data_IF_511622728673
#
_entry.id   IF_511622728673
#
_cell.length_a   1.000
_cell.length_b   1.000
_cell.length_c   1.000
_cell.angle_alpha   90.00
_cell.angle_beta   90.00
_cell.angle_gamma   90.00
#
_symmetry.space_group_name_H-M   'P 1'
#
loop_
_entity.id
_entity.type
_entity.pdbx_description
1 polymer ?
#
# COMPACT_ATOMS: atom_id res chain seq x y z
N UNK A 1 -71.11 2.44 7.81
CA UNK A 1 -70.05 3.14 8.44
C UNK A 1 -69.21 3.53 9.28
N UNK A 2 -68.71 1.94 9.91
CA UNK A 2 -67.71 1.57 11.09
C UNK A 2 -66.56 0.72 10.39
N UNK A 3 -66.87 0.29 8.92
CA UNK A 3 -65.14 -0.43 8.56
C UNK A 3 -64.32 0.74 7.80
N UNK A 4 -64.90 1.63 7.66
CA UNK A 4 -63.71 2.45 6.93
C UNK A 4 -62.98 3.15 7.59
N UNK A 5 -63.30 3.39 8.67
CA UNK A 5 -61.97 3.74 9.91
C UNK A 5 -61.18 2.93 10.63
N UNK A 6 -61.04 1.65 10.03
CA UNK A 6 -59.77 0.61 10.91
C UNK A 6 -58.65 0.54 9.42
N UNK A 7 -59.18 0.61 8.43
CA UNK A 7 -58.54 0.08 7.41
C UNK A 7 -57.27 1.53 6.95
N UNK A 8 -57.43 2.68 7.67
CA UNK A 8 -56.64 3.94 7.39
C UNK A 8 -55.82 3.99 8.54
N UNK A 9 -56.22 3.21 9.54
CA UNK A 9 -54.55 3.39 10.91
C UNK A 9 -53.86 2.53 10.77
N UNK A 10 -54.11 1.19 9.47
CA UNK A 10 -53.04 0.53 9.66
C UNK A 10 -52.12 1.26 8.51
N UNK A 11 -52.23 1.90 7.91
CA UNK A 11 -51.42 1.97 6.56
C UNK A 11 -50.78 3.41 7.23
N UNK A 12 -51.21 4.26 8.49
CA UNK A 12 -50.12 5.04 9.08
C UNK A 12 -49.35 5.01 9.94
N UNK A 13 -48.91 3.20 10.32
CA UNK A 13 -48.31 2.38 11.40
C UNK A 13 -47.40 1.92 10.32
N UNK A 14 -47.62 1.89 8.98
CA UNK A 14 -46.07 0.69 8.53
C UNK A 14 -45.07 1.83 7.84
N UNK A 15 -45.55 3.35 7.90
CA UNK A 15 -44.78 4.45 7.17
C UNK A 15 -43.58 4.76 7.99
N UNK A 16 -43.76 4.40 9.50
CA UNK A 16 -42.42 4.88 10.26
C UNK A 16 -41.40 3.33 10.97
N UNK A 17 -41.18 2.56 9.40
CA UNK A 17 -40.20 1.75 10.45
C UNK A 17 -38.86 1.72 9.24
N UNK A 18 -39.02 2.79 8.64
CA UNK A 18 -38.18 3.31 7.86
C UNK A 18 -37.21 4.75 7.78
N UNK A 19 -36.68 4.39 9.39
CA UNK A 19 -35.70 4.98 9.90
C UNK A 19 -34.31 4.37 9.49
N UNK A 20 -33.68 4.34 8.16
CA UNK A 20 -32.60 4.01 7.56
C UNK A 20 -31.75 4.61 8.38
N UNK A 21 -30.55 3.68 9.16
CA UNK A 21 -29.75 4.15 9.76
C UNK A 21 -28.63 4.45 8.27
N UNK A 22 -28.86 5.59 7.90
CA UNK A 22 -27.32 6.28 7.37
C UNK A 22 -26.21 5.30 8.50
N UNK A 23 -25.66 4.89 8.46
CA UNK A 23 -24.06 4.69 8.32
C UNK A 23 -23.55 5.71 7.58
N UNK A 24 -22.82 6.73 7.90
CA UNK A 24 -22.51 7.20 7.38
C UNK A 24 -21.33 6.61 6.92
N UNK A 25 -21.53 5.94 5.64
CA UNK A 25 -20.13 5.48 4.49
C UNK A 25 -18.87 6.50 4.75
N UNK A 26 -18.10 6.29 5.40
CA UNK A 26 -16.44 6.81 5.88
C UNK A 26 -16.19 6.85 3.94
N UNK A 27 -15.82 8.01 3.26
CA UNK A 27 -15.73 8.47 2.22
C UNK A 27 -14.41 7.21 1.53
N UNK A 28 -14.39 6.51 0.62
CA UNK A 28 -13.61 5.76 -0.06
C UNK A 28 -12.50 6.22 -0.46
N UNK A 29 -12.36 7.69 0.09
CA UNK A 29 -10.93 8.07 0.55
C UNK A 29 -10.11 8.26 1.46
N UNK A 30 -10.75 8.06 2.93
CA UNK A 30 -10.62 8.32 4.00
C UNK A 30 -10.26 6.80 4.44
N UNK A 31 -9.07 6.81 5.16
CA UNK A 31 -8.45 6.16 6.39
C UNK A 31 -8.16 6.72 7.68
N UNK A 32 -8.46 6.18 8.57
CA UNK A 32 -9.09 6.31 9.74
C UNK A 32 -7.54 6.83 10.42
N UNK A 33 -7.66 7.94 10.68
CA UNK A 33 -6.04 8.71 11.54
C UNK A 33 -5.39 9.40 10.29
N UNK A 34 -5.72 9.21 9.41
CA UNK A 34 -4.85 9.73 8.33
C UNK A 34 -5.46 10.96 7.14
N UNK A 35 -5.58 11.92 6.73
CA UNK A 35 -5.61 12.49 5.72
C UNK A 35 -5.04 12.65 4.43
N UNK A 36 -6.19 12.04 3.44
CA UNK A 36 -5.35 12.00 1.93
C UNK A 36 -5.21 13.09 1.73
N UNK A 37 -4.16 13.20 1.28
CA UNK A 37 -3.46 14.95 0.78
C UNK A 37 -3.13 14.79 -0.71
N UNK A 38 -3.16 13.92 -1.40
CA UNK A 38 -2.70 13.79 -2.84
C UNK A 38 -0.85 14.04 -2.66
N UNK A 39 -0.39 13.28 -3.98
CA UNK A 39 0.88 13.61 -4.39
C UNK A 39 1.19 14.95 -4.74
N UNK A 40 0.85 16.14 -4.62
CA UNK A 40 1.12 17.39 -4.19
C UNK A 40 1.58 17.74 -3.23
N UNK A 41 1.38 16.78 -2.23
CA UNK A 41 1.77 17.65 -0.70
C UNK A 41 2.83 16.52 -0.33
N UNK A 42 3.80 15.64 -1.04
CA UNK A 42 4.95 15.13 -1.53
C UNK A 42 6.06 15.98 -1.71
N UNK A 43 6.89 16.92 -0.64
CA UNK A 43 7.54 17.92 -0.36
C UNK A 43 8.80 17.64 -0.11
N UNK A 44 9.14 16.16 0.36
CA UNK A 44 9.72 15.36 1.66
C UNK A 44 11.15 15.53 0.46
N UNK A 45 12.66 15.04 0.98
CA UNK A 45 13.62 14.49 0.35
C UNK A 45 12.91 13.02 -0.38
N UNK A 46 12.81 13.50 -1.45
CA UNK A 46 12.83 11.18 -1.64
C UNK A 46 13.97 10.95 -1.48
N UNK A 47 15.07 10.90 -2.30
CA UNK A 47 16.46 10.32 -1.86
C UNK A 47 16.68 10.01 -0.67
N UNK A 48 16.47 11.12 1.12
CA UNK A 48 16.55 10.79 2.21
C UNK A 48 15.31 9.57 2.67
N UNK A 49 14.52 9.85 2.39
CA UNK A 49 13.18 9.18 2.63
C UNK A 49 12.75 7.57 2.15
N UNK A 50 13.68 7.42 0.62
CA UNK A 50 13.91 6.22 0.27
C UNK A 50 15.23 5.07 0.55
N UNK A 51 16.24 6.29 0.58
CA UNK A 51 17.55 5.49 0.93
C UNK A 51 17.68 5.79 2.41
N UNK A 52 17.73 6.40 3.03
CA UNK A 52 18.16 6.57 4.44
C UNK A 52 16.92 5.82 5.45
N UNK A 53 15.52 6.63 5.49
CA UNK A 53 14.65 6.10 6.14
C UNK A 53 13.63 4.70 6.03
N UNK A 54 13.80 4.56 4.73
CA UNK A 54 13.40 3.21 3.98
C UNK A 54 11.82 3.54 4.26
N UNK A 55 11.08 2.16 3.52
CA UNK A 55 9.34 1.72 3.45
C UNK A 55 9.26 0.75 3.22
N UNK A 56 8.17 0.15 3.67
CA UNK A 56 7.75 -1.24 3.53
C UNK A 56 7.20 -0.82 2.37
N UNK A 57 7.24 -1.95 1.21
CA UNK A 57 6.49 -2.08 0.55
C UNK A 57 5.30 -3.50 0.66
N UNK A 58 4.37 -3.72 0.14
CA UNK A 58 3.56 -4.26 0.92
C UNK A 58 2.28 -4.51 -0.42
N UNK A 59 2.22 -5.38 -0.62
CA UNK A 59 1.23 -6.30 -1.80
C UNK A 59 -0.11 -7.16 -1.28
N UNK A 60 -1.17 -7.20 -1.44
CA UNK A 60 -2.20 -7.62 -0.99
C UNK A 60 -3.13 -7.12 -0.49
N UNK A 61 -3.88 -8.05 -0.17
CA UNK A 61 -5.00 -7.83 0.67
C UNK A 61 -5.06 -7.76 2.29
N UNK A 62 -6.16 -7.69 2.95
CA UNK A 62 -6.05 -7.79 4.62
C UNK A 62 -5.94 -9.26 4.73
N UNK A 63 -6.65 -10.12 4.14
CA UNK A 63 -6.43 -11.52 4.47
C UNK A 63 -5.39 -12.36 3.99
N UNK A 64 -4.78 -11.44 2.95
CA UNK A 64 -3.72 -12.26 2.51
C UNK A 64 -2.55 -11.31 1.46
N UNK A 65 -1.77 -10.98 2.30
CA UNK A 65 -0.64 -9.80 2.19
C UNK A 65 0.70 -10.29 2.34
N UNK A 66 1.64 -9.86 1.58
CA UNK A 66 3.30 -9.44 2.70
C UNK A 66 4.02 -8.21 2.20
N UNK A 67 4.79 -7.76 3.12
CA UNK A 67 5.58 -7.14 3.31
C UNK A 67 7.12 -7.05 3.09
N UNK A 68 7.94 -5.84 2.48
CA UNK A 68 9.28 -5.93 2.65
C UNK A 68 9.77 -5.20 2.79
N UNK A 69 10.64 -4.63 3.84
CA UNK A 69 11.88 -3.42 3.46
C UNK A 69 12.48 -3.12 2.12
N UNK A 70 12.64 -1.92 2.01
CA UNK A 70 13.07 -1.62 0.67
C UNK A 70 13.71 0.06 1.15
N UNK A 71 15.17 0.25 0.53
CA UNK A 71 15.71 1.25 0.56
C UNK A 71 16.00 1.94 -0.87
N UNK A 72 15.67 0.96 -1.69
CA UNK A 72 16.07 1.44 -3.49
C UNK A 72 14.56 1.62 -4.10
N UNK A 73 14.64 2.40 -4.91
CA UNK A 73 13.49 3.51 -5.59
C UNK A 73 13.10 4.46 -6.00
N UNK A 74 12.43 5.47 -6.20
CA UNK A 74 12.14 6.23 -6.62
C UNK A 74 10.69 7.00 -6.85
N UNK A 75 10.71 8.86 -6.72
CA UNK A 75 8.78 9.05 -6.56
C UNK A 75 9.17 10.44 -8.13
N UNK A 76 8.46 9.94 -9.52
CA UNK A 76 8.82 10.58 -10.41
C UNK A 76 7.48 11.07 -11.27
N UNK A 77 7.89 11.47 -12.23
CA UNK A 77 6.59 12.10 -13.13
C UNK A 77 7.31 11.14 -14.46
N UNK A 78 6.27 10.19 -15.13
CA UNK A 78 6.19 9.23 -16.17
C UNK A 78 4.70 9.41 -16.75
N UNK A 79 4.61 9.64 -17.92
CA UNK A 79 3.85 9.18 -18.92
C UNK A 79 2.94 10.15 -18.42
N UNK A 80 2.57 11.48 -18.11
CA UNK A 80 1.62 12.31 -17.63
C UNK A 80 0.98 12.09 -16.36
N UNK A 81 1.90 11.42 -15.57
CA UNK A 81 1.25 10.93 -14.00
C UNK A 81 2.33 10.61 -13.53
N UNK A 82 1.87 10.87 -11.83
CA UNK A 82 2.73 11.01 -10.61
C UNK A 82 2.77 9.37 -10.37
N UNK A 83 4.41 8.96 -10.46
CA UNK A 83 4.73 7.18 -10.53
C UNK A 83 5.92 7.20 -9.11
N UNK A 84 5.27 5.96 -8.53
CA UNK A 84 6.73 5.42 -7.91
C UNK A 84 7.36 4.29 -8.52
N UNK A 85 8.67 3.97 -8.73
CA UNK A 85 9.51 2.99 -8.89
C UNK A 85 9.96 1.91 -8.00
N UNK A 86 9.31 0.97 -7.69
CA UNK A 86 10.02 0.36 -6.80
C UNK A 86 10.84 -1.17 -7.81
N UNK A 87 11.96 -1.85 -6.89
CA UNK A 87 12.59 -2.84 -7.15
C UNK A 87 12.42 -4.00 -6.72
N UNK A 88 12.01 -5.25 -6.68
CA UNK A 88 11.55 -6.41 -6.07
C UNK A 88 12.66 -7.51 -6.20
N UNK A 89 13.53 -8.68 -6.08
CA UNK A 89 14.05 -9.11 -6.48
C UNK A 89 13.56 -10.52 -6.49
N UNK A 90 13.33 -11.23 -7.26
CA UNK A 90 12.46 -12.68 -7.25
C UNK A 90 12.64 -13.46 -6.07
N UNK A 91 13.58 -13.67 -5.39
CA UNK A 91 13.40 -14.52 -4.22
C UNK A 91 12.52 -14.05 -2.99
N UNK A 92 12.49 -12.33 -2.60
CA UNK A 92 11.45 -11.71 -1.75
C UNK A 92 10.07 -12.45 -1.91
N UNK A 93 9.57 -12.94 -1.15
CA UNK A 93 8.13 -12.83 -1.37
C UNK A 93 7.17 -12.18 -1.52
N UNK A 94 7.32 -11.23 -0.98
CA UNK A 94 6.55 -9.47 -1.65
C UNK A 94 6.35 -9.74 -3.38
N UNK A 95 7.95 -10.44 -4.22
CA UNK A 95 7.89 -10.33 -5.39
C UNK A 95 6.08 -11.40 -6.10
N UNK A 96 5.78 -12.61 -5.25
CA UNK A 96 4.92 -13.08 -5.52
C UNK A 96 3.58 -12.45 -5.56
N UNK A 97 3.67 -11.65 -4.53
CA UNK A 97 2.21 -10.27 -4.68
C UNK A 97 2.51 -9.89 -5.33
N UNK A 98 3.50 -8.95 -5.64
CA UNK A 98 3.66 -7.70 -6.44
C UNK A 98 3.27 -7.97 -7.69
N UNK A 99 3.79 -9.36 -8.28
CA UNK A 99 3.02 -9.97 -9.46
C UNK A 99 1.63 -10.11 -9.78
N UNK A 100 1.22 -10.32 -8.85
CA UNK A 100 -0.39 -10.78 -9.36
C UNK A 100 -1.15 -9.44 -8.69
N UNK A 101 -1.03 -8.94 -7.71
CA UNK A 101 -1.74 -7.67 -7.17
C UNK A 101 -1.71 -6.70 -8.23
N UNK A 102 -2.88 -5.95 -8.67
CA UNK A 102 -3.05 -4.88 -9.37
C UNK A 102 -2.13 -3.22 -8.45
N UNK A 103 -3.22 -3.36 -7.17
CA UNK A 103 -2.05 -2.35 -6.12
C UNK A 103 -1.12 -3.33 -4.94
N UNK A 104 -0.50 -2.22 -4.75
CA UNK A 104 0.42 -1.77 -3.54
C UNK A 104 0.94 -0.30 -3.03
N UNK A 105 1.20 -0.70 -1.92
CA UNK A 105 1.52 0.53 -1.15
C UNK A 105 2.77 0.70 -0.85
N UNK A 106 3.75 1.97 -0.75
CA UNK A 106 4.93 2.46 -0.01
C UNK A 106 4.28 3.14 1.37
N UNK A 107 4.72 2.31 2.43
CA UNK A 107 4.41 2.88 3.56
C UNK A 107 6.27 2.80 4.56
N UNK A 108 5.80 4.33 5.28
CA UNK A 108 7.19 5.44 5.60
C UNK A 108 6.76 5.21 7.09
N UNK A 109 7.47 5.48 7.71
CA UNK A 109 8.03 5.49 9.06
C UNK A 109 8.39 6.31 9.84
N UNK A 110 8.39 6.96 11.68
CA UNK A 110 9.32 7.48 11.91
C UNK A 110 10.17 6.62 12.63
N UNK A 111 11.60 7.25 12.66
CA UNK A 111 12.79 6.73 13.07
C UNK A 111 12.50 5.42 14.54
N UNK A 112 11.84 5.53 15.41
CA UNK A 112 11.52 4.62 16.22
C UNK A 112 10.97 3.37 15.72
N UNK A 113 10.49 3.36 14.52
CA UNK A 113 10.05 2.15 13.75
C UNK A 113 11.22 1.72 13.01
N UNK A 114 12.57 1.85 13.39
CA UNK A 114 14.01 1.17 12.49
C UNK A 114 14.15 -0.25 13.02
N UNK A 115 14.32 -0.75 13.54
CA UNK A 115 14.27 -1.91 14.05
C UNK A 115 13.23 -2.54 14.08
N UNK A 116 11.73 -2.54 13.51
CA UNK A 116 10.66 -2.93 13.07
C UNK A 116 11.13 -3.28 11.58
N UNK A 117 11.80 -2.34 10.54
CA UNK A 117 12.18 -2.22 9.19
C UNK A 117 12.87 -3.35 8.77
N UNK A 118 13.92 -3.35 9.81
CA UNK A 118 14.90 -4.13 9.82
C UNK A 118 14.67 -5.83 9.65
N UNK A 119 13.61 -6.12 10.96
CA UNK A 119 13.17 -7.26 10.80
C UNK A 119 11.89 -7.78 9.53
N UNK A 120 11.56 -6.56 8.97
CA UNK A 120 10.77 -6.98 7.68
C UNK A 120 11.80 -7.04 6.84
N UNK A 121 13.04 -6.66 6.57
CA UNK A 121 14.13 -6.48 5.48
C UNK A 121 14.91 -8.31 5.76
N UNK A 122 14.75 -8.14 6.87
CA UNK A 122 15.65 -10.01 6.88
C UNK A 122 15.00 -11.34 7.02
N UNK A 123 13.76 -10.98 7.44
CA UNK A 123 12.51 -12.50 7.55
C UNK A 123 11.37 -12.66 6.36
N UNK A 124 11.57 -13.77 5.85
CA UNK A 124 10.68 -14.31 4.17
C UNK A 124 9.09 -14.25 5.40
N UNK A 125 8.76 -13.51 4.67
CA UNK A 125 6.90 -14.13 4.68
C UNK A 125 6.89 -15.80 4.59
N UNK A 126 7.09 -16.24 3.78
CA UNK A 126 6.88 -17.81 3.72
C UNK A 126 7.15 -18.41 4.82
N UNK A 127 8.42 -17.81 6.02
CA UNK A 127 8.97 -19.55 6.61
C UNK A 127 8.32 -18.53 8.32
N UNK A 128 8.45 -17.03 7.97
CA UNK A 128 7.75 -16.52 9.81
C UNK A 128 6.25 -15.50 9.36
N UNK A 129 5.44 -15.17 10.20
CA UNK A 129 4.55 -14.42 10.38
C UNK A 129 5.29 -13.29 10.32
N UNK A 130 5.58 -12.36 9.71
CA UNK A 130 6.06 -10.93 10.10
C UNK A 130 5.28 -10.27 11.03
N UNK A 131 4.19 -10.65 10.67
CA UNK A 131 3.08 -9.37 11.87
C UNK A 131 3.15 -9.78 13.34
N UNK A 132 3.42 -10.97 13.50
CA UNK A 132 3.62 -11.35 14.70
C UNK A 132 4.42 -10.74 15.61
N UNK A 133 4.59 -10.25 16.49
CA UNK A 133 4.78 -9.08 17.61
C UNK A 133 5.37 -8.39 17.18
N UNK A 134 5.07 -7.61 15.75
CA UNK A 134 5.67 -6.52 14.72
C UNK A 134 5.18 -5.26 15.86
N UNK A 135 4.19 -5.07 15.83
CA UNK A 135 4.01 -3.63 16.97
C UNK A 135 2.85 -3.03 15.82
N UNK A 136 2.96 -3.65 14.24
CA UNK A 136 2.14 -2.97 13.13
C UNK A 136 0.55 -3.49 13.08
N UNK A 137 -0.52 -2.24 13.00
CA UNK A 137 -1.51 -2.86 12.88
C UNK A 137 -1.89 -2.63 11.38
N UNK A 138 -2.34 -3.40 10.47
CA UNK A 138 -2.73 -3.63 8.96
C UNK A 138 -3.83 -2.63 9.36
N UNK A 139 -4.17 -2.05 8.19
CA UNK A 139 -5.62 -1.48 7.77
C UNK A 139 -5.75 -1.79 5.86
N UNK A 140 -6.36 -1.56 5.47
CA UNK A 140 -7.20 -1.91 3.80
C UNK A 140 -6.89 -0.47 3.82
N UNK A 141 -6.40 0.06 2.34
CA UNK A 141 -7.02 1.19 1.80
C UNK A 141 -7.67 1.03 0.68
N UNK A 142 -8.11 2.51 0.14
CA UNK A 142 -9.10 2.43 -1.06
C UNK A 142 -9.06 1.46 -2.37
N UNK A 143 -8.02 1.42 -2.57
CA UNK A 143 -8.32 -0.16 -3.30
C UNK A 143 -8.18 -1.26 -2.81
N UNK A 144 -8.15 -1.40 -1.22
CA UNK A 144 -8.03 -3.16 -1.18
C UNK A 144 -6.95 -3.35 -0.59
N UNK A 145 -5.99 -2.69 -0.82
CA UNK A 145 -4.44 -3.00 -0.41
C UNK A 145 -3.97 -3.12 0.82
N UNK A 146 -2.67 -3.23 1.65
CA UNK A 146 -2.59 -3.02 2.53
C UNK A 146 -1.75 -1.93 3.38
N UNK A 147 -2.05 -0.95 4.03
CA UNK A 147 -0.78 -0.38 5.00
C UNK A 147 -0.70 -0.49 6.45
N UNK A 148 -0.15 0.48 7.31
CA UNK A 148 -0.10 0.08 8.48
C UNK A 148 -0.66 1.56 9.00
N UNK A 149 -1.29 1.58 10.68
CA UNK A 149 -1.89 2.49 11.21
C UNK A 149 -0.76 3.44 11.87
N UNK A 150 0.49 2.67 12.10
CA UNK A 150 1.37 3.15 12.39
C UNK A 150 2.41 4.09 11.77
N UNK A 151 1.90 4.01 10.21
CA UNK A 151 2.89 4.93 9.26
C UNK A 151 2.67 6.30 9.62
N UNK A 152 3.96 7.49 9.19
CA UNK A 152 3.50 8.76 8.96
C UNK A 152 3.18 8.87 7.51
N UNK A 153 3.27 8.24 6.53
CA UNK A 153 2.85 8.40 4.96
C UNK A 153 3.01 7.06 4.57
N UNK A 154 1.64 6.72 3.84
CA UNK A 154 1.34 5.97 2.76
C UNK A 154 1.13 6.54 1.81
N UNK A 155 1.66 6.18 0.59
CA UNK A 155 1.50 6.06 -1.34
C UNK A 155 0.76 4.41 -1.57
N UNK A 156 -0.88 4.86 -2.04
CA UNK A 156 -1.29 3.86 -2.95
C UNK A 156 -0.53 4.02 -4.35
N UNK A 157 -0.12 2.77 -4.40
CA UNK A 157 -0.04 2.57 -6.17
C UNK A 157 -1.09 1.75 -7.07
N UNK A 158 -1.09 2.21 -8.47
CA UNK A 158 -1.89 1.23 -9.37
C UNK A 158 -0.46 0.91 -9.94
N UNK A 159 0.05 -0.46 -10.10
CA UNK A 159 1.03 -0.63 -11.17
C UNK A 159 0.35 -0.78 -12.65
N UNK A 160 1.54 0.14 -13.22
CA UNK A 160 1.02 0.25 -14.40
C UNK A 160 2.23 -0.29 -15.47
N UNK A 161 3.47 -0.50 -15.44
CA UNK A 161 4.37 -1.45 -15.28
C UNK A 161 5.07 -2.21 -14.62
N UNK A 162 5.87 -3.69 -15.13
CA UNK A 162 6.68 -4.45 -14.98
C UNK A 162 7.78 -4.92 -16.16
N UNK A 163 8.70 -4.87 -15.72
CA UNK A 163 10.16 -5.55 -16.26
C UNK A 163 11.24 -5.58 -15.45
N UNK A 164 11.90 -7.09 -15.62
CA UNK A 164 13.22 -7.66 -15.22
C UNK A 164 14.51 -6.53 -15.40
N UNK A 165 15.26 -6.05 -14.62
CA UNK A 165 16.49 -5.71 -15.46
C UNK A 165 17.07 -6.42 -15.97
N UNK A 166 17.87 -6.02 -17.29
CA UNK A 166 18.51 -7.18 -17.67
C UNK A 166 20.07 -6.96 -17.96
N UNK A 167 20.85 -7.80 -17.48
CA UNK A 167 22.27 -7.67 -17.58
C UNK A 167 22.90 -6.89 -18.22
N UNK A 168 22.36 -7.47 -19.93
CA UNK A 168 22.99 -6.95 -21.06
C UNK A 168 23.38 -5.30 -20.77
N UNK A 169 21.88 -4.84 -20.18
CA UNK A 169 21.56 -2.95 -20.03
C UNK A 169 22.26 -2.22 -19.10
N UNK A 170 23.41 -3.16 -18.05
CA UNK A 170 23.92 -2.74 -17.35
C UNK A 170 25.38 -2.37 -18.15
N UNK A 171 25.87 -0.97 -17.89
CA UNK A 171 26.86 -0.14 -18.92
C UNK A 171 27.64 -0.02 -17.48
N UNK A 172 27.79 -0.42 -16.54
CA UNK A 172 28.58 -0.42 -15.36
C UNK A 172 28.48 -2.31 -14.92
N UNK A 173 29.29 -2.67 -15.49
CA UNK A 173 29.55 -4.09 -15.09
C UNK A 173 30.13 -4.76 -13.59
N UNK A 174 30.96 -3.72 -12.95
CA UNK A 174 31.51 -3.75 -11.59
C UNK A 174 30.36 -3.77 -10.74
N UNK A 175 29.65 -2.87 -11.29
CA UNK A 175 27.99 -2.56 -10.31
C UNK A 175 26.90 -3.66 -10.53
N UNK A 176 27.12 -4.46 -11.93
CA UNK A 176 26.25 -5.75 -11.54
C UNK A 176 26.83 -7.21 -11.44
N UNK A 177 28.13 -7.11 -10.92
CA UNK A 177 28.88 -8.18 -10.48
C UNK A 177 29.13 -7.95 -8.41
N UNK A 178 29.22 -6.75 -8.51
CA UNK A 178 28.86 -6.24 -7.20
C UNK A 178 27.64 -6.54 -6.52
N UNK A 179 26.32 -6.23 -7.24
CA UNK A 179 25.09 -6.27 -6.39
C UNK A 179 24.27 -7.58 -6.74
N UNK A 180 24.67 -8.22 -8.03
CA UNK A 180 23.64 -9.41 -8.89
C UNK A 180 24.73 -10.69 -9.08
N UNK A 181 25.73 -11.04 -7.59
CA UNK A 181 26.90 -12.18 -8.22
C UNK A 181 26.23 -13.54 -8.50
N UNK A 182 24.59 -13.54 -8.00
CA UNK A 182 23.55 -14.23 -8.71
C UNK A 182 23.03 -14.41 -9.77
N UNK A 183 22.97 -13.43 -10.11
CA UNK A 183 22.18 -13.19 -11.48
C UNK A 183 20.54 -12.72 -11.07
N UNK A 184 20.51 -12.59 -9.83
CA UNK A 184 18.80 -12.74 -8.94
C UNK A 184 18.63 -11.30 -9.71
N UNK A 185 18.70 -10.49 -10.69
CA UNK A 185 17.91 -9.19 -10.85
C UNK A 185 16.54 -8.87 -10.79
N UNK A 186 16.53 -7.73 -10.04
CA UNK A 186 15.30 -7.15 -9.84
C UNK A 186 14.34 -7.04 -10.67
N UNK A 187 12.84 -7.07 -10.47
CA UNK A 187 12.03 -6.51 -11.28
C UNK A 187 11.48 -5.47 -10.87
N UNK A 188 11.70 -4.68 -11.79
CA UNK A 188 11.01 -3.09 -11.54
C UNK A 188 9.67 -3.15 -11.85
N UNK A 189 9.00 -2.20 -10.76
CA UNK A 189 7.30 -1.90 -11.20
C UNK A 189 7.41 -0.29 -11.15
N UNK A 190 6.31 -0.12 -12.01
CA UNK A 190 6.05 1.59 -11.67
C UNK A 190 4.72 1.28 -11.52
N UNK A 191 4.73 2.25 -10.39
CA UNK A 191 2.84 2.40 -10.14
C UNK A 191 2.65 3.79 -10.19
N UNK A 192 1.38 3.86 -10.79
CA UNK A 192 0.79 5.52 -10.77
C UNK A 192 0.73 5.80 -9.28
N UNK A 193 0.97 6.88 -8.76
CA UNK A 193 0.46 7.19 -7.45
C UNK A 193 -0.85 7.77 -7.52
N UNK A 194 -1.59 7.05 -6.72
CA UNK A 194 -3.44 7.33 -6.74
C UNK A 194 -3.67 7.54 -5.46
N UNK A 195 -3.37 7.85 -4.54
CA UNK A 195 -3.41 8.25 -3.09
C UNK A 195 -2.16 8.47 -2.57
N UNK A 196 -2.07 9.35 -1.84
CA UNK A 196 -1.32 10.15 -0.53
C UNK A 196 -2.01 9.86 0.53
N UNK A 197 -1.53 9.64 1.60
CA UNK A 197 -1.98 9.63 3.14
C UNK A 197 -0.88 10.51 4.12
N UNK A 198 -0.99 11.36 4.67
CA UNK A 198 -0.35 11.99 6.10
C UNK A 198 -1.06 12.03 7.13
N UNK A 199 0.24 11.77 8.16
CA UNK A 199 -0.85 12.08 9.56
C UNK A 199 -0.60 13.47 10.19
#
# INVERSE_FOLDING_TARGET
>A
MKKILMTIVWILLLQNFHAQSQTDAVPADQIEGFTNTGWKSLNDNVIKMIGTDWMLITAGNIGNYNMMTASWGGLGWLWEKPVAFIFVRPQRYTHEFTEQEEYFTLTFFEETYRKILLNMGSVSGRDFNKMKDSGLSPLATTHGSVAFKEAKIIIECKKIYAANLQQEQFTDKELTQKIYPSGDFHTMYVGEIVNVWKK
#
